data_IF_786263954353
#
_entry.id   IF_786263954353
#
_cell.length_a   1.000
_cell.length_b   1.000
_cell.length_c   1.000
_cell.angle_alpha   90.00
_cell.angle_beta   90.00
_cell.angle_gamma   90.00
#
_symmetry.space_group_name_H-M   'P 1'
#
loop_
_entity.id
_entity.type
_entity.pdbx_description
1 polymer ?
#
# COMPACT_ATOMS: atom_id res chain seq x y z
N UNK A 1 31.04 70.09 75.89
CA UNK A 1 31.07 70.96 74.04
C UNK A 1 31.83 69.55 73.93
N UNK A 2 31.58 69.38 72.74
CA UNK A 2 32.30 67.84 71.89
C UNK A 2 31.39 66.61 72.41
N UNK A 3 30.51 66.23 71.06
CA UNK A 3 29.77 65.26 70.17
C UNK A 3 30.73 64.54 70.24
N UNK A 4 30.36 63.02 70.55
CA UNK A 4 30.78 61.51 70.07
C UNK A 4 30.06 61.44 68.76
N UNK A 5 30.41 60.30 67.81
CA UNK A 5 30.25 59.83 67.08
C UNK A 5 28.99 59.06 66.25
N UNK A 6 27.71 59.86 66.01
CA UNK A 6 26.75 59.45 65.25
C UNK A 6 27.74 58.85 64.07
N UNK A 7 27.35 57.47 63.60
CA UNK A 7 28.10 56.82 62.33
C UNK A 7 26.30 56.85 61.30
N UNK A 8 26.46 57.33 60.56
CA UNK A 8 25.29 57.23 59.79
C UNK A 8 26.00 56.59 58.43
N UNK A 9 25.55 55.15 58.74
CA UNK A 9 25.20 53.87 57.21
C UNK A 9 24.63 54.22 56.31
N UNK A 10 24.70 55.20 55.36
CA UNK A 10 23.88 55.39 54.55
C UNK A 10 24.25 53.83 53.47
N UNK A 11 23.82 53.16 53.44
CA UNK A 11 23.37 51.81 52.74
C UNK A 11 22.69 52.29 51.25
N UNK A 12 23.72 52.23 49.93
CA UNK A 12 23.50 52.36 48.94
C UNK A 12 22.69 51.51 48.43
N UNK A 13 21.16 51.94 48.27
CA UNK A 13 20.47 50.79 47.38
C UNK A 13 20.34 51.74 46.21
N UNK A 14 20.39 50.38 45.18
CA UNK A 14 21.34 50.32 43.86
C UNK A 14 20.03 49.18 42.85
N UNK A 15 18.65 50.14 42.54
CA UNK A 15 18.28 49.45 41.73
C UNK A 15 18.19 47.72 40.99
N UNK A 16 17.62 46.80 41.94
CA UNK A 16 17.59 45.99 41.07
C UNK A 16 16.02 45.38 40.55
N UNK A 17 15.45 46.88 40.12
CA UNK A 17 14.11 47.01 38.94
C UNK A 17 14.35 46.43 37.25
N UNK A 18 15.83 46.96 37.43
CA UNK A 18 16.40 47.53 36.08
C UNK A 18 16.53 45.83 35.25
N UNK A 19 17.20 44.93 36.34
CA UNK A 19 17.53 43.50 35.43
C UNK A 19 16.65 42.67 35.44
N UNK A 20 15.51 42.45 35.78
CA UNK A 20 14.21 41.37 35.59
C UNK A 20 13.46 42.26 34.29
N UNK A 21 13.53 43.35 33.94
CA UNK A 21 12.48 44.00 32.80
C UNK A 21 13.25 43.87 31.98
N UNK A 22 14.67 43.76 31.90
CA UNK A 22 15.23 43.00 30.36
C UNK A 22 15.27 42.27 30.32
N UNK A 23 15.10 41.01 31.44
CA UNK A 23 15.34 39.55 30.99
C UNK A 23 13.81 39.08 30.20
N UNK A 24 13.07 39.73 31.20
CA UNK A 24 11.59 39.49 30.22
C UNK A 24 11.30 39.93 29.04
N UNK A 25 11.87 40.83 28.66
CA UNK A 25 11.97 41.40 26.88
C UNK A 25 12.84 40.65 25.84
N UNK A 26 13.90 39.95 26.40
CA UNK A 26 14.66 39.03 25.84
C UNK A 26 14.11 37.80 25.92
N UNK A 27 13.37 37.31 26.74
CA UNK A 27 12.44 36.47 26.78
C UNK A 27 11.10 36.32 25.80
N UNK A 28 10.64 37.69 25.91
CA UNK A 28 9.54 37.77 24.86
C UNK A 28 9.76 37.52 23.12
N UNK A 29 11.46 38.59 23.20
CA UNK A 29 11.92 38.57 21.74
C UNK A 29 12.49 36.91 21.38
N UNK A 30 12.80 36.11 22.14
CA UNK A 30 13.40 34.95 21.83
C UNK A 30 11.68 34.05 21.36
N UNK A 31 11.08 34.36 22.31
CA UNK A 31 9.37 33.39 22.28
C UNK A 31 8.98 33.85 20.52
N UNK A 32 8.85 34.82 20.57
CA UNK A 32 8.41 35.55 19.11
C UNK A 32 9.31 35.39 18.20
N UNK A 33 10.51 35.16 17.93
CA UNK A 33 11.19 34.45 17.03
C UNK A 33 11.32 32.90 16.88
N UNK A 34 11.09 32.59 17.65
CA UNK A 34 10.66 31.23 17.73
C UNK A 34 9.61 30.35 16.75
N UNK A 35 8.33 31.29 17.44
CA UNK A 35 6.40 31.72 16.56
C UNK A 35 6.97 31.81 15.18
N UNK A 36 7.90 33.00 14.74
CA UNK A 36 8.27 33.13 13.09
C UNK A 36 9.05 32.36 12.62
N UNK A 37 9.71 31.49 13.42
CA UNK A 37 10.58 30.40 12.48
C UNK A 37 9.73 29.45 12.65
N UNK A 38 8.92 28.60 13.40
CA UNK A 38 7.82 27.86 12.69
C UNK A 38 6.77 27.97 12.17
N UNK A 39 6.63 29.20 11.77
CA UNK A 39 5.44 29.90 10.92
C UNK A 39 6.09 29.65 9.82
N UNK A 40 7.50 30.35 9.36
CA UNK A 40 8.08 29.95 8.36
C UNK A 40 8.71 28.34 8.13
N UNK A 41 8.84 27.60 8.58
CA UNK A 41 9.27 26.18 8.44
C UNK A 41 7.24 25.19 7.92
N UNK A 42 6.72 25.96 8.20
CA UNK A 42 5.36 25.13 8.36
C UNK A 42 4.99 25.90 6.62
N UNK A 43 5.50 26.38 6.21
CA UNK A 43 5.16 27.53 5.05
C UNK A 43 6.28 27.12 3.92
N UNK A 44 7.05 26.45 4.41
CA UNK A 44 8.02 26.14 3.16
C UNK A 44 7.63 24.54 3.29
N UNK A 45 6.88 23.73 4.44
CA UNK A 45 6.36 22.31 4.05
C UNK A 45 5.56 22.41 3.48
N UNK A 46 4.32 23.34 3.17
CA UNK A 46 3.10 23.60 2.35
C UNK A 46 3.56 23.58 1.17
N UNK A 47 4.54 24.69 0.86
CA UNK A 47 4.62 24.90 -0.74
C UNK A 47 5.71 23.51 -1.33
N UNK A 48 6.28 22.89 -0.50
CA UNK A 48 6.38 21.35 -1.23
C UNK A 48 5.71 20.33 -1.92
N UNK A 49 4.80 20.49 -1.02
CA UNK A 49 3.64 19.70 -1.25
C UNK A 49 2.97 19.98 -2.55
N UNK A 50 2.90 20.97 -2.81
CA UNK A 50 1.71 21.65 -4.00
C UNK A 50 2.62 21.32 -5.80
N UNK A 51 2.22 20.67 -6.44
CA UNK A 51 2.93 20.54 -7.76
C UNK A 51 3.17 21.93 -8.46
N UNK A 52 3.95 22.18 -9.13
CA UNK A 52 4.67 22.88 -10.28
C UNK A 52 4.79 24.66 -9.34
N UNK A 53 4.98 24.79 -7.97
CA UNK A 53 6.24 25.90 -7.34
C UNK A 53 6.96 26.43 -7.89
N UNK A 54 7.61 25.81 -9.39
CA UNK A 54 8.72 26.19 -10.37
C UNK A 54 8.82 27.98 -10.52
N UNK A 55 9.51 27.95 -9.59
CA UNK A 55 10.11 29.47 -9.40
C UNK A 55 10.30 30.53 -10.43
N UNK A 56 9.08 30.77 -11.20
CA UNK A 56 9.00 32.03 -11.60
C UNK A 56 8.04 33.24 -11.08
N UNK A 57 7.53 33.26 -9.97
CA UNK A 57 6.49 34.51 -9.70
C UNK A 57 6.43 34.02 -8.03
N UNK A 58 7.34 35.20 -7.27
CA UNK A 58 7.48 35.28 -5.87
C UNK A 58 5.72 35.61 -5.35
N UNK A 59 5.13 34.57 -5.24
CA UNK A 59 3.56 34.82 -4.53
C UNK A 59 3.70 35.09 -3.09
N UNK A 60 3.06 35.93 -2.90
CA UNK A 60 2.44 36.39 -1.44
C UNK A 60 2.39 35.40 -0.57
N UNK A 61 2.60 35.45 0.37
CA UNK A 61 2.19 34.37 1.41
C UNK A 61 0.57 33.70 1.24
N UNK A 62 -0.79 34.92 1.15
CA UNK A 62 -1.61 34.77 1.30
C UNK A 62 -2.08 33.95 -0.28
N UNK A 63 -1.66 34.16 -1.70
CA UNK A 63 -1.36 33.52 -2.59
C UNK A 63 -1.46 32.00 -2.58
N UNK A 64 -0.17 31.87 -1.76
CA UNK A 64 -0.03 30.64 -1.98
C UNK A 64 -0.51 29.52 -0.82
N UNK A 65 -0.88 30.42 0.31
CA UNK A 65 -2.62 29.87 0.91
C UNK A 65 -3.59 29.41 -0.10
N UNK A 66 -3.92 30.32 -0.61
CA UNK A 66 -5.50 30.13 -1.74
C UNK A 66 -4.59 29.14 -2.85
N UNK A 67 -3.71 28.86 -3.33
CA UNK A 67 -3.11 27.62 -4.49
C UNK A 67 -3.41 26.46 -3.72
N UNK A 68 -3.01 26.68 -2.42
CA UNK A 68 -2.71 24.74 -1.29
C UNK A 68 -4.20 24.61 -1.33
N UNK A 69 -4.99 25.59 -0.85
CA UNK A 69 -6.86 25.30 -1.26
C UNK A 69 -7.06 24.93 -2.22
N UNK A 70 -6.41 25.36 -3.15
CA UNK A 70 -7.21 25.23 -4.67
C UNK A 70 -6.78 23.86 -5.16
N UNK A 71 -4.95 23.30 -4.70
CA UNK A 71 -4.96 21.98 -4.69
C UNK A 71 -5.76 21.13 -4.20
N UNK A 72 -6.02 21.10 -2.92
CA UNK A 72 -6.68 20.13 -2.02
C UNK A 72 -7.81 20.23 -2.76
N UNK A 73 -9.02 21.21 -2.63
CA UNK A 73 -10.12 20.93 -3.76
C UNK A 73 -10.14 20.43 -4.89
N UNK A 74 -8.83 20.31 -5.62
CA UNK A 74 -8.69 19.70 -7.15
C UNK A 74 -8.64 17.80 -6.63
N UNK A 75 -7.85 17.52 -5.50
CA UNK A 75 -7.43 15.96 -5.34
C UNK A 75 -8.75 15.32 -4.80
N UNK A 76 -9.14 16.53 -3.83
CA UNK A 76 -11.02 15.72 -3.76
C UNK A 76 -12.13 15.58 -4.41
N UNK A 77 -11.84 16.52 -5.79
CA UNK A 77 -13.06 16.09 -6.62
C UNK A 77 -11.97 15.02 -7.42
N UNK A 78 -11.20 14.95 -8.11
CA UNK A 78 -10.09 13.72 -8.57
C UNK A 78 -10.43 12.27 -7.71
N UNK A 79 -10.06 12.47 -6.13
CA UNK A 79 -10.89 11.19 -5.02
C UNK A 79 -11.97 10.65 -5.55
N UNK A 80 -12.90 11.54 -5.20
CA UNK A 80 -14.27 11.63 -5.85
C UNK A 80 -14.55 10.91 -7.45
N UNK A 81 -14.59 11.61 -8.67
CA UNK A 81 -14.80 10.92 -9.81
C UNK A 81 -13.67 9.63 -9.69
N UNK A 82 -11.90 9.31 -9.44
CA UNK A 82 -11.88 7.79 -9.40
C UNK A 82 -12.68 6.96 -8.40
N UNK A 83 -13.55 7.68 -7.29
CA UNK A 83 -14.48 7.03 -6.61
C UNK A 83 -15.31 6.12 -7.23
N UNK A 84 -16.48 7.19 -8.16
CA UNK A 84 -17.40 6.75 -8.82
C UNK A 84 -17.17 6.26 -10.06
N UNK A 85 -16.13 6.04 -10.46
CA UNK A 85 -15.38 5.74 -11.70
C UNK A 85 -15.58 4.11 -11.29
N UNK A 86 -14.64 3.94 -10.29
CA UNK A 86 -14.40 2.45 -9.00
C UNK A 86 -15.79 1.41 -9.26
N UNK A 87 -17.01 2.80 -8.73
CA UNK A 87 -18.08 2.18 -8.54
C UNK A 87 -18.90 1.63 -9.72
N UNK A 88 -18.96 3.02 -10.87
CA UNK A 88 -19.30 2.33 -12.01
C UNK A 88 -18.82 0.56 -12.35
N UNK A 89 -17.59 1.03 -12.80
CA UNK A 89 -17.01 -0.07 -13.37
C UNK A 89 -17.58 -1.51 -12.23
N UNK A 90 -17.21 -1.43 -10.78
CA UNK A 90 -17.72 -2.22 -10.10
C UNK A 90 -19.28 -2.43 -9.64
N UNK A 91 -20.13 -1.96 -10.17
CA UNK A 91 -21.55 -2.05 -10.49
C UNK A 91 -21.72 -2.69 -11.54
N UNK A 92 -21.62 -2.69 -13.11
CA UNK A 92 -21.24 -3.63 -13.99
C UNK A 92 -20.81 -5.08 -13.81
N UNK A 93 -19.55 -4.58 -13.09
CA UNK A 93 -18.86 -6.20 -12.41
C UNK A 93 -19.21 -7.04 -11.65
N UNK A 94 -20.61 -6.22 -10.72
CA UNK A 94 -20.88 -7.15 -9.67
C UNK A 94 -22.44 -7.92 -10.00
N UNK A 95 -22.75 -8.23 -11.44
CA UNK A 95 -23.83 -9.08 -12.29
C UNK A 95 -22.92 -10.51 -12.53
N UNK A 96 -21.71 -10.62 -11.65
CA UNK A 96 -21.13 -12.13 -11.67
C UNK A 96 -21.47 -12.28 -10.44
N UNK A 97 -23.25 -12.64 -9.94
CA UNK A 97 -23.16 -13.65 -8.98
C UNK A 97 -22.71 -15.12 -9.60
N UNK A 98 -21.88 -15.88 -9.13
CA UNK A 98 -21.35 -17.29 -9.03
C UNK A 98 -22.01 -18.39 -9.42
N UNK A 99 -23.23 -17.93 -9.63
CA UNK A 99 -24.98 -18.70 -10.36
C UNK A 99 -24.96 -18.58 -11.79
N UNK A 100 -24.87 -18.96 -12.42
CA UNK A 100 -24.98 -19.64 -13.83
C UNK A 100 -26.06 -19.71 -14.48
N UNK A 101 -26.86 -18.26 -14.84
CA UNK A 101 -27.66 -18.79 -15.88
C UNK A 101 -28.10 -17.29 -16.47
N UNK A 102 -27.85 -17.72 -17.79
CA UNK A 102 -28.61 -17.44 -19.28
C UNK A 102 -28.16 -15.74 -19.31
N UNK A 103 -27.01 -15.78 -20.25
CA UNK A 103 -27.34 -14.56 -21.51
C UNK A 103 -26.53 -15.30 -22.94
N UNK A 104 -27.23 -15.41 -23.80
CA UNK A 104 -26.93 -16.00 -25.14
C UNK A 104 -26.22 -15.32 -25.91
N UNK A 105 -24.66 -16.04 -25.79
CA UNK A 105 -23.83 -16.09 -26.38
C UNK A 105 -22.72 -17.16 -26.59
N UNK A 106 -22.77 -18.18 -27.52
CA UNK A 106 -21.85 -19.17 -27.75
C UNK A 106 -20.63 -19.26 -27.37
N UNK A 107 -20.11 -18.89 -26.58
CA UNK A 107 -18.54 -19.36 -25.83
C UNK A 107 -18.39 -19.86 -24.27
N UNK A 108 -18.11 -21.14 -24.66
CA UNK A 108 -18.06 -22.01 -23.53
C UNK A 108 -16.93 -21.12 -22.45
N UNK A 109 -17.63 -20.65 -21.48
CA UNK A 109 -16.60 -19.85 -20.69
C UNK A 109 -16.24 -20.47 -19.59
N UNK A 110 -15.09 -21.71 -19.98
CA UNK A 110 -14.55 -22.27 -19.16
C UNK A 110 -14.00 -21.82 -17.81
N UNK A 111 -14.85 -22.25 -16.38
CA UNK A 111 -14.50 -21.79 -15.31
C UNK A 111 -13.01 -22.29 -14.94
N UNK A 112 -12.10 -21.05 -14.54
CA UNK A 112 -10.89 -21.04 -13.79
C UNK A 112 -10.40 -22.94 -13.14
N UNK A 113 -9.74 -23.17 -13.28
CA UNK A 113 -9.02 -24.30 -12.52
C UNK A 113 -7.66 -24.15 -12.98
N UNK A 114 -7.75 -25.28 -11.40
CA UNK A 114 -6.00 -24.39 -10.61
C UNK A 114 -5.34 -26.02 -10.05
N UNK A 115 -4.77 -25.89 -10.37
CA UNK A 115 -3.40 -26.72 -9.22
C UNK A 115 -2.70 -26.55 -8.77
N UNK A 116 -2.22 -27.27 -7.83
CA UNK A 116 -1.12 -26.82 -6.25
C UNK A 116 -0.19 -28.03 -6.33
N UNK A 117 0.74 -27.95 -6.48
CA UNK A 117 1.42 -28.71 -6.48
C UNK A 117 3.14 -28.18 -5.61
N UNK A 118 3.09 -29.41 -4.41
CA UNK A 118 4.16 -28.63 -3.09
C UNK A 118 4.74 -29.96 -2.94
N UNK A 119 6.17 -29.62 -3.60
CA UNK A 119 7.67 -30.17 -3.54
C UNK A 119 8.63 -29.72 -3.03
N UNK A 120 8.59 -30.00 -1.39
CA UNK A 120 9.08 -29.63 0.20
C UNK A 120 8.90 -27.97 0.26
N UNK A 121 10.16 -27.24 -0.14
CA UNK A 121 9.81 -25.59 0.10
C UNK A 121 9.52 -24.92 -1.17
N UNK A 122 9.49 -26.31 -2.27
CA UNK A 122 8.69 -25.31 -3.51
C UNK A 122 7.28 -25.79 -4.07
N UNK A 123 6.38 -24.45 -4.45
CA UNK A 123 5.58 -24.67 -4.99
C UNK A 123 5.18 -24.06 -6.32
N UNK A 124 4.55 -24.89 -6.79
CA UNK A 124 4.47 -25.07 -8.16
C UNK A 124 2.73 -25.00 -8.19
N UNK A 125 2.18 -23.30 -9.00
CA UNK A 125 0.86 -23.32 -9.61
C UNK A 125 0.56 -23.24 -10.62
N UNK A 126 -0.38 -24.21 -11.08
CA UNK A 126 -0.83 -24.10 -12.36
C UNK A 126 -1.84 -23.52 -12.45
N UNK A 127 -2.51 -22.43 -13.59
CA UNK A 127 -3.75 -21.92 -13.50
C UNK A 127 -4.14 -21.58 -14.84
N UNK A 128 -5.24 -22.50 -15.43
CA UNK A 128 -6.12 -22.47 -16.24
C UNK A 128 -7.17 -21.67 -16.67
N UNK A 129 -7.15 -20.28 -17.78
CA UNK A 129 -8.27 -19.61 -17.51
C UNK A 129 -8.49 -19.40 -19.04
N UNK A 130 -9.98 -18.77 -19.53
CA UNK A 130 -9.98 -18.09 -20.54
C UNK A 130 -9.84 -16.80 -20.48
N UNK A 131 -9.73 -16.16 -21.85
CA UNK A 131 -9.06 -14.63 -21.85
C UNK A 131 -9.95 -13.70 -21.02
N UNK A 132 -10.92 -14.10 -20.63
CA UNK A 132 -11.18 -12.99 -19.65
C UNK A 132 -11.13 -12.78 -18.55
N UNK A 133 -10.72 -13.89 -18.00
CA UNK A 133 -10.10 -13.83 -16.65
C UNK A 133 -8.25 -13.95 -16.49
N UNK A 134 -7.83 -12.85 -17.20
CA UNK A 134 -6.30 -12.48 -16.97
C UNK A 134 -6.08 -12.38 -15.42
N UNK A 135 -6.74 -11.67 -14.93
CA UNK A 135 -6.31 -11.09 -13.54
C UNK A 135 -6.33 -11.89 -12.02
N UNK A 136 -7.24 -13.09 -12.47
CA UNK A 136 -6.07 -14.13 -11.96
C UNK A 136 -5.53 -14.56 -11.67
N UNK A 137 -4.56 -14.74 -12.31
CA UNK A 137 -2.84 -14.57 -12.58
C UNK A 137 -2.31 -13.46 -11.38
N UNK A 138 -2.72 -12.59 -11.94
CA UNK A 138 -1.95 -11.12 -10.91
C UNK A 138 -2.41 -11.54 -9.67
N UNK A 139 -3.48 -11.81 -8.88
CA UNK A 139 -3.72 -12.06 -7.79
C UNK A 139 -3.02 -13.12 -7.02
N UNK A 140 -3.49 -14.33 -8.19
CA UNK A 140 -2.41 -15.40 -7.53
C UNK A 140 -0.97 -15.11 -7.03
N UNK A 141 0.08 -14.15 -7.77
CA UNK A 141 1.18 -13.79 -7.67
C UNK A 141 1.23 -13.02 -5.87
N UNK A 142 0.05 -12.01 -6.39
CA UNK A 142 0.06 -10.84 -5.25
C UNK A 142 -0.12 -11.88 -3.66
N UNK A 143 -0.93 -12.87 -4.13
CA UNK A 143 -1.97 -14.03 -2.66
C UNK A 143 0.06 -14.83 -1.92
N UNK A 144 0.58 -15.10 -3.23
CA UNK A 144 1.97 -15.84 -2.83
C UNK A 144 3.28 -14.37 -2.16
N UNK A 145 3.14 -13.28 -2.71
CA UNK A 145 4.24 -12.46 -1.66
C UNK A 145 3.66 -12.00 -0.68
N UNK A 146 2.15 -11.87 -0.29
CA UNK A 146 1.64 -11.39 1.34
C UNK A 146 1.84 -13.01 2.09
N UNK A 147 2.71 -13.57 1.22
CA UNK A 147 2.20 -14.73 2.26
C UNK A 147 4.21 -15.45 2.49
N UNK A 148 4.79 -14.53 1.33
CA UNK A 148 6.31 -14.68 2.28
C UNK A 148 7.00 -15.68 0.68
N UNK A 149 6.13 -16.07 0.08
CA UNK A 149 7.02 -16.81 -0.84
C UNK A 149 7.35 -16.09 -2.15
N UNK A 150 9.00 -16.16 -2.24
CA UNK A 150 9.42 -15.71 -2.82
C UNK A 150 8.99 -16.49 -4.79
N UNK A 151 8.37 -15.43 -5.59
CA UNK A 151 8.47 -15.73 -6.80
C UNK A 151 9.26 -16.55 -7.81
N UNK A 152 9.83 -17.51 -8.06
CA UNK A 152 11.05 -17.63 -8.73
C UNK A 152 10.83 -17.41 -10.35
N UNK A 153 9.51 -18.26 -10.72
CA UNK A 153 8.99 -17.89 -12.62
C UNK A 153 7.84 -18.13 -12.68
N UNK A 154 7.66 -17.08 -13.70
CA UNK A 154 6.07 -17.05 -13.78
C UNK A 154 5.56 -17.10 -15.12
N UNK A 155 5.27 -18.02 -15.65
CA UNK A 155 5.55 -18.26 -17.39
C UNK A 155 3.86 -18.39 -17.49
N UNK A 156 3.50 -17.92 -19.05
CA UNK A 156 2.18 -18.58 -19.22
C UNK A 156 1.94 -19.14 -20.93
N UNK A 157 0.98 -19.84 -21.46
CA UNK A 157 1.14 -19.87 -23.06
C UNK A 157 -0.37 -20.22 -23.19
N UNK A 158 -0.80 -19.66 -24.35
CA UNK A 158 -2.19 -19.51 -24.77
C UNK A 158 -2.27 -21.07 -25.70
N UNK A 159 -3.20 -21.37 -25.62
CA UNK A 159 -3.84 -22.52 -26.57
C UNK A 159 -5.43 -22.60 -26.90
N UNK A 160 -5.74 -22.22 -28.06
CA UNK A 160 -6.87 -22.03 -28.91
C UNK A 160 -7.67 -20.54 -27.49
N UNK A 161 -8.72 -20.92 -27.04
CA UNK A 161 -9.44 -20.14 -26.05
C UNK A 161 -8.74 -20.13 -24.85
N UNK A 162 -8.27 -20.31 -23.97
CA UNK A 162 -7.26 -20.94 -23.08
C UNK A 162 -6.47 -20.39 -22.67
N UNK A 163 -5.98 -20.18 -21.21
CA UNK A 163 -4.24 -18.91 -20.98
C UNK A 163 -3.96 -20.03 -20.16
N UNK A 164 -3.18 -20.79 -20.20
CA UNK A 164 -1.95 -21.90 -19.19
C UNK A 164 -0.90 -20.78 -18.62
N UNK A 165 -1.23 -20.61 -17.27
CA UNK A 165 -0.36 -19.62 -16.27
C UNK A 165 0.56 -20.95 -15.69
N UNK A 166 1.60 -20.76 -15.79
CA UNK A 166 2.55 -21.79 -14.48
C UNK A 166 3.21 -20.79 -13.44
N UNK A 167 3.53 -20.90 -12.37
CA UNK A 167 4.07 -20.11 -11.42
C UNK A 167 4.99 -20.85 -10.52
N UNK A 168 6.27 -20.88 -10.21
CA UNK A 168 7.13 -21.52 -9.30
C UNK A 168 7.67 -20.48 -8.24
N UNK A 169 7.11 -20.39 -6.97
CA UNK A 169 7.66 -20.22 -5.69
C UNK A 169 7.97 -20.97 -4.67
N UNK A 170 8.89 -20.33 -4.28
CA UNK A 170 9.73 -21.22 -2.90
C UNK A 170 9.28 -20.43 -1.78
N UNK A 171 9.25 -21.03 -0.66
CA UNK A 171 8.31 -20.82 0.77
C UNK A 171 9.91 -20.38 1.43
N UNK A 172 10.46 -19.24 2.25
CA UNK A 172 11.24 -18.87 3.37
C UNK A 172 11.18 -19.45 4.48
N UNK A 173 12.03 -20.61 4.83
CA UNK A 173 11.04 -21.50 5.89
C UNK A 173 12.46 -20.74 7.24
N UNK A 174 11.66 -20.12 7.65
CA UNK A 174 12.42 -19.39 9.07
C UNK A 174 12.17 -20.00 10.80
N UNK A 175 11.05 -21.20 10.59
CA UNK A 175 10.52 -21.78 11.76
C UNK A 175 10.10 -23.21 11.61
N UNK A 176 10.70 -24.34 12.65
CA UNK A 176 10.19 -25.41 13.33
C UNK A 176 8.64 -25.46 12.98
N UNK A 177 7.63 -24.48 12.59
CA UNK A 177 6.43 -24.57 12.63
C UNK A 177 5.80 -24.20 10.91
N UNK A 178 6.42 -24.30 9.86
CA UNK A 178 6.00 -24.10 8.80
C UNK A 178 5.17 -24.99 8.61
N UNK A 179 3.76 -23.97 8.67
CA UNK A 179 2.52 -24.08 8.12
C UNK A 179 2.73 -23.45 6.72
N UNK A 180 3.72 -22.78 5.98
CA UNK A 180 3.67 -21.73 5.37
C UNK A 180 2.97 -22.36 3.86
N UNK A 181 3.50 -23.38 3.04
CA UNK A 181 2.71 -24.02 1.71
C UNK A 181 1.18 -24.80 2.09
N UNK A 182 0.83 -25.23 2.98
CA UNK A 182 -0.37 -25.46 3.52
C UNK A 182 -1.49 -24.52 3.46
N UNK A 183 -0.72 -23.20 4.19
CA UNK A 183 -1.30 -21.93 3.93
C UNK A 183 -1.55 -20.79 2.83
N UNK A 184 -1.12 -21.13 2.08
CA UNK A 184 -0.91 -20.51 0.90
C UNK A 184 -1.89 -21.23 -0.03
N UNK A 185 -1.68 -22.75 0.41
CA UNK A 185 -2.17 -23.32 -0.78
C UNK A 185 -3.89 -22.92 -0.38
N UNK A 186 -4.29 -22.91 0.73
CA UNK A 186 -5.59 -23.09 1.29
C UNK A 186 -6.43 -21.86 0.84
N UNK A 187 -5.35 -20.32 0.80
CA UNK A 187 -5.65 -19.36 0.62
C UNK A 187 -6.04 -19.19 -1.25
N UNK A 188 -5.28 -19.94 -1.90
CA UNK A 188 -5.13 -19.75 -3.39
C UNK A 188 -6.48 -20.72 -3.67
N UNK A 189 -6.86 -21.67 -2.68
CA UNK A 189 -7.94 -22.73 -3.14
C UNK A 189 -9.24 -21.79 -2.96
N UNK A 190 -9.09 -20.94 -1.47
CA UNK A 190 -9.96 -20.28 -1.05
C UNK A 190 -10.39 -19.22 -2.38
N UNK A 191 -8.94 -18.70 -2.50
CA UNK A 191 -9.53 -17.34 -3.71
C UNK A 191 -10.19 -17.92 -5.25
N UNK A 192 -9.85 -19.05 -5.79
CA UNK A 192 -10.82 -19.84 -7.06
C UNK A 192 -11.78 -20.33 -6.60
N UNK A 193 -12.00 -20.93 -5.79
CA UNK A 193 -13.10 -21.56 -5.47
C UNK A 193 -13.84 -21.54 -4.39
N UNK A 194 -13.78 -20.47 -3.99
CA UNK A 194 -14.93 -20.17 -2.87
C UNK A 194 -14.51 -20.42 -1.21
N UNK A 195 -14.93 -19.95 -0.26
CA UNK A 195 -14.54 -20.91 0.95
C UNK A 195 -15.91 -21.94 0.75
N UNK A 196 -15.58 -23.34 0.82
CA UNK A 196 -16.17 -24.48 0.77
C UNK A 196 -16.98 -24.75 2.08
N UNK A 197 -17.76 -24.22 2.29
CA UNK A 197 -18.01 -24.80 3.57
C UNK A 197 -19.41 -25.91 2.87
N UNK A 198 -18.78 -26.85 2.56
CA UNK A 198 -19.80 -27.81 3.12
C UNK A 198 -19.45 -29.41 2.28
N UNK A 199 -19.21 -30.20 3.29
CA UNK A 199 -18.91 -31.32 2.78
C UNK A 199 -18.96 -31.90 1.29
N UNK A 200 -18.04 -32.07 0.72
CA UNK A 200 -18.10 -33.59 -0.45
C UNK A 200 -16.67 -33.86 -0.68
N UNK A 201 -16.39 -34.57 -0.24
CA UNK A 201 -14.63 -35.42 -0.29
C UNK A 201 -14.99 -36.79 -1.67
N UNK A 202 -14.69 -36.23 -2.39
CA UNK A 202 -14.08 -37.33 -3.71
C UNK A 202 -14.22 -37.19 -4.95
N UNK A 203 -13.59 -37.92 -6.17
CA UNK A 203 -11.97 -38.50 -5.54
C UNK A 203 -10.63 -38.19 -6.11
N UNK A 204 -9.49 -38.62 -5.66
CA UNK A 204 -8.51 -38.23 -6.52
C UNK A 204 -8.25 -39.16 -7.50
N UNK A 205 -8.54 -38.09 -8.49
CA UNK A 205 -8.01 -38.14 -10.12
C UNK A 205 -6.55 -37.87 -10.23
N UNK A 206 -5.36 -38.62 -9.77
CA UNK A 206 -4.22 -38.93 -9.74
C UNK A 206 -4.16 -38.73 -11.49
N UNK A 207 -3.44 -37.62 -11.94
CA UNK A 207 -2.81 -37.21 -13.63
C UNK A 207 -2.19 -38.45 -13.83
N UNK A 208 -2.40 -39.47 -13.91
CA UNK A 208 -1.70 -40.39 -14.66
C UNK A 208 -1.24 -40.06 -15.74
N UNK A 209 -0.88 -39.33 -15.82
CA UNK A 209 -0.21 -38.74 -17.38
C UNK A 209 1.32 -39.21 -17.44
N UNK A 210 1.74 -40.26 -17.98
CA UNK A 210 2.86 -40.76 -18.36
C UNK A 210 3.71 -39.78 -19.04
N UNK A 211 4.18 -39.01 -18.50
CA UNK A 211 5.25 -38.43 -19.62
C UNK A 211 6.29 -39.29 -20.18
N UNK A 212 6.57 -39.84 -21.13
CA UNK A 212 7.11 -40.12 -22.10
C UNK A 212 8.14 -39.38 -22.09
N UNK A 213 9.67 -39.37 -21.94
CA UNK A 213 10.23 -38.34 -21.80
C UNK A 213 11.05 -38.60 -23.65
N UNK A 214 10.28 -37.76 -24.49
CA UNK A 214 10.68 -37.86 -25.79
C UNK A 214 12.32 -36.72 -25.52
N UNK A 215 12.98 -37.12 -26.05
CA UNK A 215 14.15 -36.23 -25.91
C UNK A 215 14.33 -35.68 -27.13
N UNK A 216 14.45 -34.30 -26.38
CA UNK A 216 14.09 -32.68 -27.16
C UNK A 216 15.85 -32.52 -27.85
N UNK A 217 16.09 -33.33 -28.73
CA UNK A 217 17.28 -32.49 -29.69
C UNK A 217 16.93 -31.13 -30.61
N UNK A 218 17.30 -30.66 -29.86
CA UNK A 218 17.99 -28.94 -30.72
C UNK A 218 18.89 -29.21 -31.44
N UNK A 219 18.71 -29.18 -32.69
CA UNK A 219 20.06 -28.72 -34.02
C UNK A 219 20.64 -27.43 -33.83
#
# INVERSE_FOLDING_TARGET
MGRFLVINLQEKEMDQQGSQSTSTKIERRIIEKNRRNQMKILYSKLNSLIPNQNSKEALSLPDQIDEAIKYIKSLETKLKKSKEEKESLSVNGRKRSYTCTSFDAKSSLKSPKMEIREMGSTLEVVLVTGLDNQFLFYEIIHILHEEQAEVLTANFSISGDSIFHVVHAEIKSGSLFDFGAAKVTERLKRFIYGSTSDVDLEPELCWDLDIHPESWDFQ
#
